data_IF_090948234718
#
_entry.id   IF_090948234718
#
_cell.length_a   1.000
_cell.length_b   1.000
_cell.length_c   1.000
_cell.angle_alpha   90.00
_cell.angle_beta   90.00
_cell.angle_gamma   90.00
#
_symmetry.space_group_name_H-M   'P 1'
#
loop_
_entity.id
_entity.type
_entity.pdbx_description
1 polymer ?
#
# COMPACT_ATOMS: atom_id res chain seq x y z
N UNK A 1 8.06 13.12 -23.94
CA UNK A 1 8.67 13.86 -22.55
C UNK A 1 7.72 13.33 -21.58
N UNK A 2 8.05 12.61 -20.69
CA UNK A 2 7.23 11.79 -19.94
C UNK A 2 7.51 12.46 -18.69
N UNK A 3 6.27 13.00 -18.63
CA UNK A 3 5.87 13.85 -17.33
C UNK A 3 6.22 12.98 -15.97
N UNK A 4 6.73 13.06 -15.12
CA UNK A 4 7.47 12.43 -14.07
C UNK A 4 5.88 11.94 -13.33
N UNK A 5 5.71 10.35 -13.22
CA UNK A 5 4.95 9.93 -12.65
C UNK A 5 4.60 10.38 -11.02
N UNK A 6 4.51 11.01 -10.48
CA UNK A 6 4.23 11.92 -9.25
C UNK A 6 2.76 11.53 -9.09
N UNK A 7 2.70 11.27 -7.82
CA UNK A 7 1.34 10.85 -7.26
C UNK A 7 0.69 9.36 -7.74
N UNK A 8 1.20 8.63 -8.29
CA UNK A 8 0.56 7.83 -9.07
C UNK A 8 -0.35 6.28 -8.24
N UNK A 9 0.17 6.44 -6.77
CA UNK A 9 -0.26 5.15 -6.25
C UNK A 9 -1.52 5.99 -4.94
N UNK A 10 -0.61 7.08 -4.71
CA UNK A 10 -1.67 7.72 -3.74
C UNK A 10 -2.81 8.26 -4.82
N UNK A 11 -3.05 8.78 -6.29
CA UNK A 11 -3.96 9.28 -7.03
C UNK A 11 -4.93 7.62 -7.31
N UNK A 12 -4.56 6.81 -7.42
CA UNK A 12 -4.98 5.02 -8.13
C UNK A 12 -5.83 5.44 -7.15
N UNK A 13 -5.20 5.22 -6.12
CA UNK A 13 -6.42 4.52 -4.19
C UNK A 13 -7.05 5.87 -3.87
N UNK A 14 -7.42 7.12 -4.55
CA UNK A 14 -8.09 8.30 -4.08
C UNK A 14 -8.87 8.25 -4.72
N UNK A 15 -9.17 7.91 -6.01
CA UNK A 15 -9.98 8.25 -7.52
C UNK A 15 -10.57 6.79 -7.60
N UNK A 16 -10.38 5.82 -6.88
CA UNK A 16 -11.45 4.78 -7.19
C UNK A 16 -12.64 4.88 -6.41
N UNK A 17 -13.38 3.54 -7.61
CA UNK A 17 -14.96 4.11 -7.24
C UNK A 17 -15.51 2.66 -6.08
N UNK A 18 -14.40 2.69 -5.12
CA UNK A 18 -14.60 1.81 -3.93
C UNK A 18 -13.18 1.42 -3.65
N UNK A 19 -13.11 0.30 -2.65
CA UNK A 19 -12.23 0.27 -2.45
C UNK A 19 -11.11 -0.45 -3.12
N UNK A 20 -9.76 0.26 -3.25
CA UNK A 20 -8.48 -0.34 -4.11
C UNK A 20 -7.81 -1.75 -4.03
N UNK A 21 -7.47 -2.68 -4.55
CA UNK A 21 -7.03 -4.18 -4.30
C UNK A 21 -5.47 -3.70 -5.25
N UNK A 22 -4.56 -3.82 -4.20
CA UNK A 22 -2.97 -3.91 -4.02
C UNK A 22 -2.67 -5.21 -3.97
N UNK A 23 -1.91 -5.81 -5.54
CA UNK A 23 -1.63 -7.42 -4.68
C UNK A 23 -0.01 -7.18 -5.16
N UNK A 24 0.43 -8.19 -4.08
CA UNK A 24 1.54 -8.57 -3.88
C UNK A 24 1.84 -9.60 -4.97
N UNK A 25 3.05 -9.62 -5.64
CA UNK A 25 3.28 -10.19 -6.48
C UNK A 25 5.01 -10.75 -6.52
N UNK A 26 5.41 -11.73 -7.04
CA UNK A 26 6.33 -12.45 -6.28
C UNK A 26 7.20 -12.28 -8.60
N UNK A 27 6.62 -12.01 -9.23
CA UNK A 27 7.45 -11.79 -10.26
C UNK A 27 6.75 -11.16 -11.36
N UNK A 28 7.18 -10.65 -12.23
CA UNK A 28 6.76 -9.90 -13.52
C UNK A 28 5.45 -10.67 -14.25
N UNK A 29 5.33 -11.80 -14.56
CA UNK A 29 4.06 -12.27 -14.76
C UNK A 29 3.32 -12.55 -14.59
N UNK A 30 3.43 -12.48 -12.86
CA UNK A 30 1.99 -11.99 -11.46
C UNK A 30 1.96 -10.75 -11.76
N UNK A 31 2.43 -9.41 -12.13
CA UNK A 31 2.06 -8.65 -12.15
C UNK A 31 1.22 -8.30 -13.14
N UNK A 32 1.35 -8.98 -14.33
CA UNK A 32 0.47 -8.93 -15.28
C UNK A 32 -0.51 -9.81 -15.60
N UNK A 33 -0.84 -10.52 -14.72
CA UNK A 33 -2.03 -11.21 -14.48
C UNK A 33 -3.06 -10.83 -13.15
N UNK A 34 -2.35 -9.98 -12.29
CA UNK A 34 -3.40 -9.19 -11.35
C UNK A 34 -3.80 -7.86 -11.98
N UNK A 35 -2.94 -7.32 -13.45
CA UNK A 35 -3.95 -6.29 -14.08
C UNK A 35 -4.61 -6.66 -15.05
N UNK A 36 -4.57 -7.95 -15.41
CA UNK A 36 -5.67 -8.42 -16.66
C UNK A 36 -7.19 -8.52 -15.14
N UNK A 37 -6.61 -9.00 -14.13
CA UNK A 37 -7.61 -9.45 -13.13
C UNK A 37 -8.28 -8.51 -12.46
N UNK A 38 -7.91 -7.10 -12.82
CA UNK A 38 -8.29 -6.28 -12.11
C UNK A 38 -7.82 -5.30 -10.89
N UNK A 39 -6.61 -5.51 -10.78
CA UNK A 39 -5.64 -4.72 -9.90
C UNK A 39 -5.81 -3.51 -9.84
N UNK A 40 -5.85 -2.75 -8.58
CA UNK A 40 -5.95 -0.76 -8.78
C UNK A 40 -4.05 -0.88 -8.51
N UNK A 41 -3.17 -1.55 -8.22
CA UNK A 41 -1.54 -1.64 -8.18
C UNK A 41 -1.22 -2.67 -7.69
N UNK A 42 0.09 -2.95 -7.95
CA UNK A 42 1.18 -4.17 -7.55
C UNK A 42 2.20 -3.65 -6.29
N UNK A 43 2.27 -4.47 -5.04
CA UNK A 43 3.21 -4.60 -3.79
C UNK A 43 4.48 -5.40 -4.80
N UNK A 44 5.74 -5.34 -4.17
CA UNK A 44 6.77 -5.67 -4.15
C UNK A 44 7.86 -5.95 -3.19
N UNK A 45 8.21 -6.74 -2.47
CA UNK A 45 8.92 -7.16 -1.34
C UNK A 45 10.42 -7.61 -1.71
N UNK A 46 10.65 -7.77 -2.92
CA UNK A 46 12.01 -7.85 -3.79
C UNK A 46 12.20 -7.32 -4.70
N UNK A 47 13.63 -7.35 -5.10
CA UNK A 47 13.72 -6.27 -6.69
C UNK A 47 13.37 -7.52 -7.69
N UNK A 48 12.43 -7.17 -8.67
CA UNK A 48 11.85 -7.83 -9.44
C UNK A 48 12.32 -7.34 -11.32
N UNK A 49 13.53 -7.79 -11.46
CA UNK A 49 13.70 -7.66 -12.70
C UNK A 49 12.38 -7.36 -14.16
N UNK A 50 12.49 -6.16 -14.65
CA UNK A 50 11.49 -5.65 -15.79
C UNK A 50 10.08 -5.62 -15.62
N UNK A 51 10.13 -5.32 -14.21
CA UNK A 51 8.47 -5.42 -13.51
C UNK A 51 7.83 -4.06 -14.13
N UNK A 52 8.45 -3.13 -14.28
CA UNK A 52 7.80 -1.62 -15.00
C UNK A 52 7.70 -1.98 -16.79
N UNK A 53 8.30 -2.84 -17.06
CA UNK A 53 8.15 -3.13 -18.17
C UNK A 53 6.78 -4.22 -18.42
N UNK A 54 6.11 -4.58 -17.19
CA UNK A 54 5.46 -5.96 -17.58
C UNK A 54 4.08 -5.53 -17.08
N UNK A 55 3.94 -4.39 -16.28
CA UNK A 55 2.37 -3.83 -15.82
C UNK A 55 2.65 -1.94 -15.42
N UNK A 56 0.98 -1.78 -16.29
CA UNK A 56 1.22 -0.13 -16.33
C UNK A 56 0.52 0.27 -14.92
N UNK A 57 -0.02 -0.80 -14.33
CA UNK A 57 -0.28 -0.42 -12.66
C UNK A 57 0.60 0.43 -11.59
N UNK A 58 0.27 1.10 -10.87
CA UNK A 58 1.16 1.59 -9.79
C UNK A 58 2.14 0.30 -8.99
N UNK A 59 3.49 1.04 -8.71
CA UNK A 59 4.02 0.19 -8.27
C UNK A 59 4.27 0.46 -6.42
N UNK A 60 3.79 -0.30 -5.46
CA UNK A 60 4.51 -0.04 -4.29
C UNK A 60 5.74 -0.79 -4.07
N UNK A 61 6.94 -0.24 -4.01
CA UNK A 61 8.22 -0.79 -3.37
C UNK A 61 8.79 -0.74 -1.72
N UNK A 62 8.17 -2.28 -1.29
CA UNK A 62 8.68 -2.62 -0.25
C UNK A 62 9.72 -3.37 0.48
N UNK A 63 10.53 -3.12 -0.39
CA UNK A 63 12.08 -4.06 -0.33
C UNK A 63 13.27 -2.84 -0.10
N UNK A 64 14.43 -3.01 -0.61
CA UNK A 64 15.78 -1.91 -0.18
C UNK A 64 15.16 -0.37 -0.69
N UNK A 65 15.37 0.29 0.14
CA UNK A 65 15.29 1.88 0.53
C UNK A 65 15.02 2.81 -0.85
N UNK A 66 14.26 4.01 -0.98
CA UNK A 66 14.21 4.82 -1.89
C UNK A 66 15.03 5.09 -3.09
N UNK A 67 16.30 5.15 -3.12
CA UNK A 67 17.07 4.88 -4.22
C UNK A 67 16.68 3.40 -5.00
N UNK A 68 16.65 2.47 -4.47
CA UNK A 68 16.22 1.09 -5.04
C UNK A 68 14.88 1.19 -5.85
N UNK A 69 13.34 1.90 -4.90
CA UNK A 69 12.42 2.41 -5.75
C UNK A 69 12.52 2.76 -7.02
N UNK A 70 12.85 3.80 -7.03
CA UNK A 70 13.46 5.36 -7.95
C UNK A 70 13.90 3.89 -8.85
N UNK A 71 14.97 3.55 -8.83
CA UNK A 71 15.65 2.62 -9.88
C UNK A 71 15.10 1.73 -10.80
N UNK A 72 13.85 1.02 -10.09
CA UNK A 72 13.45 0.08 -10.29
C UNK A 72 12.02 0.84 -10.75
N UNK A 73 11.62 2.10 -11.26
CA UNK A 73 10.99 2.42 -11.71
C UNK A 73 9.47 2.79 -10.91
N UNK A 74 9.75 2.39 -9.81
CA UNK A 74 8.68 2.04 -8.45
C UNK A 74 7.05 3.68 -8.74
N UNK A 75 6.39 3.41 -8.38
CA UNK A 75 5.45 4.99 -8.29
C UNK A 75 5.31 5.19 -6.66
N UNK A 76 5.64 4.23 -5.30
CA UNK A 76 5.88 4.50 -4.42
C UNK A 76 6.73 3.53 -3.42
N UNK A 77 6.96 4.58 -2.14
CA UNK A 77 8.24 3.46 -1.71
C UNK A 77 7.76 3.31 0.36
N UNK A 78 8.10 2.21 0.63
CA UNK A 78 7.47 1.43 1.93
C UNK A 78 8.47 2.23 2.84
N UNK A 79 8.01 2.88 3.53
CA UNK A 79 8.72 3.04 5.25
C UNK A 79 8.22 2.38 5.94
N UNK A 80 8.97 1.57 6.88
CA UNK A 80 8.28 0.28 8.00
C UNK A 80 8.68 1.38 9.71
N UNK A 81 7.74 1.56 10.33
CA UNK A 81 8.00 2.77 11.42
C UNK A 81 8.58 2.08 12.28
N UNK A 82 8.40 0.76 12.68
CA UNK A 82 8.86 -0.13 13.47
C UNK A 82 10.73 0.19 12.94
N UNK A 83 11.09 0.13 12.14
CA UNK A 83 12.62 -0.05 12.19
C UNK A 83 13.10 1.37 12.37
N UNK A 84 12.73 2.05 12.94
CA UNK A 84 13.00 3.74 13.18
C UNK A 84 12.84 3.91 14.78
N UNK A 85 12.18 2.60 15.18
CA UNK A 85 11.86 2.78 16.59
C UNK A 85 13.41 3.69 18.31
N UNK A 86 14.51 3.29 17.51
CA UNK A 86 15.53 3.41 17.78
C UNK A 86 16.17 5.10 17.66
N UNK A 87 15.66 5.36 16.01
CA UNK A 87 16.21 6.41 15.59
C UNK A 87 15.24 7.09 14.77
N UNK A 88 13.47 7.86 14.96
CA UNK A 88 13.33 8.49 14.29
C UNK A 88 13.35 9.82 13.40
N UNK A 89 14.38 10.61 13.88
CA UNK A 89 15.08 11.68 12.45
C UNK A 89 15.57 10.45 11.09
N UNK A 90 15.62 9.14 11.20
CA UNK A 90 16.18 8.66 10.20
C UNK A 90 14.37 8.00 9.63
N UNK A 91 13.30 8.28 10.03
CA UNK A 91 11.91 8.46 9.21
C UNK A 91 12.33 9.57 8.29
N UNK A 92 12.62 10.64 9.26
CA UNK A 92 12.06 12.12 8.47
C UNK A 92 13.01 12.17 7.34
N UNK A 93 14.54 11.72 7.56
CA UNK A 93 15.72 11.68 6.36
C UNK A 93 15.08 10.90 4.81
N UNK A 94 14.91 9.68 4.93
CA UNK A 94 14.33 8.92 4.57
C UNK A 94 12.90 9.20 3.74
N UNK A 95 11.99 9.62 4.30
CA UNK A 95 10.73 10.33 3.83
C UNK A 95 11.16 11.64 2.66
N UNK A 96 11.80 12.58 3.21
CA UNK A 96 12.01 13.78 2.51
C UNK A 96 13.17 13.32 1.13
N UNK A 97 13.42 11.64 1.20
CA UNK A 97 14.35 11.36 0.28
C UNK A 97 13.57 10.85 -0.84
N UNK A 98 12.33 10.16 -0.41
CA UNK A 98 11.01 9.52 -1.32
C UNK A 98 10.80 10.35 -2.27
N UNK A 99 10.06 11.80 -1.19
CA UNK A 99 9.86 12.97 -1.98
C UNK A 99 10.61 13.57 -2.84
N UNK A 100 11.88 14.10 -2.57
CA UNK A 100 12.71 14.25 -3.48
C UNK A 100 12.75 13.18 -4.79
N UNK A 101 12.76 12.27 -4.94
CA UNK A 101 12.78 11.37 -5.96
C UNK A 101 11.29 11.20 -6.85
N UNK A 102 10.19 12.05 -6.34
CA UNK A 102 8.98 12.18 -6.99
C UNK A 102 8.42 11.08 -6.75
N UNK A 103 8.05 10.14 -5.55
CA UNK A 103 8.00 8.98 -4.95
C UNK A 103 6.28 9.05 -4.36
N UNK A 104 5.67 8.39 -4.18
CA UNK A 104 4.73 8.36 -2.88
C UNK A 104 5.20 7.78 -1.69
N UNK A 105 4.75 9.02 -0.58
CA UNK A 105 5.62 7.86 0.79
C UNK A 105 4.70 7.18 1.17
N UNK A 106 4.73 5.80 1.48
CA UNK A 106 3.64 5.02 2.36
C UNK A 106 4.22 4.57 3.94
N UNK A 107 3.61 4.80 4.76
CA UNK A 107 4.04 4.79 5.80
C UNK A 107 3.63 3.42 6.82
N UNK A 108 4.00 2.29 6.92
CA UNK A 108 3.58 1.39 7.82
C UNK A 108 3.57 1.33 9.11
N UNK A 109 1.96 1.31 9.92
CA UNK A 109 2.20 1.45 11.43
C UNK A 109 1.19 -0.23 12.08
N UNK A 110 1.94 -0.22 13.00
CA UNK A 110 1.13 -1.50 13.74
C UNK A 110 0.42 -1.05 14.83
N UNK A 111 0.39 0.08 15.05
CA UNK A 111 -0.35 0.56 16.63
C UNK A 111 -0.08 1.59 16.79
N UNK A 112 -0.75 2.29 17.73
CA UNK A 112 -1.06 3.49 18.31
C UNK A 112 0.16 4.59 18.03
N UNK A 113 1.05 3.67 19.09
CA UNK A 113 2.68 4.64 19.02
C UNK A 113 3.06 4.69 17.80
N UNK A 114 2.88 3.74 16.97
CA UNK A 114 4.16 4.02 15.49
C UNK A 114 3.26 5.18 14.81
N UNK A 115 1.85 5.48 14.65
CA UNK A 115 1.08 5.97 14.04
C UNK A 115 1.29 7.29 14.20
N UNK A 116 1.16 7.71 15.79
CA UNK A 116 0.91 9.07 16.62
C UNK A 116 2.63 9.54 15.97
N UNK A 117 3.69 8.55 16.34
CA UNK A 117 5.19 8.80 16.13
C UNK A 117 5.30 9.76 14.99
N UNK A 118 4.62 9.08 13.42
CA UNK A 118 4.74 9.13 12.62
C UNK A 118 3.70 10.34 12.01
N UNK A 119 3.03 10.42 12.14
CA UNK A 119 2.09 11.90 12.10
C UNK A 119 3.01 13.12 12.71
N UNK A 120 3.48 12.46 14.00
CA UNK A 120 4.40 13.98 14.50
C UNK A 120 5.73 14.50 13.66
N UNK A 121 6.13 13.40 13.11
CA UNK A 121 7.57 13.56 12.62
C UNK A 121 7.52 13.67 11.03
N UNK A 122 6.81 13.10 10.03
CA UNK A 122 6.36 13.38 9.06
C UNK A 122 5.30 13.45 7.94
N UNK A 123 4.25 12.88 8.91
CA UNK A 123 2.89 13.21 8.53
C UNK A 123 2.60 13.10 6.87
N UNK A 124 2.68 11.72 7.18
CA UNK A 124 2.79 11.54 5.62
C UNK A 124 1.45 11.29 5.10
N UNK A 125 1.03 11.47 3.86
CA UNK A 125 -0.55 11.34 2.87
C UNK A 125 -0.97 9.59 3.12
N UNK A 126 -0.12 8.45 2.97
CA UNK A 126 -0.32 7.37 3.05
C UNK A 126 0.05 6.07 4.48
N UNK A 127 -1.11 5.60 5.01
CA UNK A 127 -0.82 5.04 5.79
C UNK A 127 -0.83 3.84 5.91
N UNK A 128 -0.28 2.29 5.51
CA UNK A 128 -0.40 1.12 5.60
C UNK A 128 -1.00 0.63 7.24
N UNK A 129 -1.61 0.20 7.35
CA UNK A 129 -1.95 -0.31 8.62
C UNK A 129 -1.66 -1.88 8.27
N UNK A 130 -0.93 -2.60 9.29
CA UNK A 130 -0.60 -4.27 9.04
C UNK A 130 -1.02 -4.65 10.47
N UNK A 131 -1.03 -6.18 10.24
CA UNK A 131 -1.03 -6.99 12.15
C UNK A 131 -0.03 -6.59 12.72
N UNK A 132 -0.43 -6.44 13.91
CA UNK A 132 0.49 -6.78 14.79
C UNK A 132 1.62 -8.29 15.13
N UNK A 133 2.62 -8.68 15.63
CA UNK A 133 3.32 -9.62 15.89
C UNK A 133 2.60 -11.03 16.60
N UNK A 134 1.31 -10.23 17.69
CA UNK A 134 1.14 -11.07 18.56
C UNK A 134 -0.26 -11.99 17.46
N UNK A 135 0.42 -13.43 17.55
CA UNK A 135 -0.73 -14.52 16.69
C UNK A 135 -1.83 -14.96 17.00
N UNK A 136 -2.17 -14.28 18.10
CA UNK A 136 -3.63 -14.30 18.86
C UNK A 136 -4.45 -13.75 17.73
N UNK A 137 -4.06 -12.37 17.96
CA UNK A 137 -5.14 -11.32 17.34
C UNK A 137 -5.30 -11.66 16.18
N UNK A 138 -6.67 -11.52 15.57
CA UNK A 138 -7.43 -11.30 14.32
C UNK A 138 -6.93 -9.93 13.48
N UNK A 139 -5.97 -10.21 12.36
CA UNK A 139 -5.07 -9.21 11.40
C UNK A 139 -6.23 -7.87 11.25
N UNK A 140 -7.52 -8.77 10.64
CA UNK A 140 -8.45 -7.52 10.35
C UNK A 140 -9.20 -6.83 11.43
N UNK A 141 -9.37 -7.40 12.52
CA UNK A 141 -9.92 -6.78 13.40
C UNK A 141 -9.14 -5.98 14.10
N UNK A 142 -8.09 -6.15 14.12
CA UNK A 142 -6.64 -5.44 14.70
C UNK A 142 -6.60 -3.71 13.61
N UNK A 143 -6.92 -3.81 12.94
CA UNK A 143 -7.06 -2.87 11.52
C UNK A 143 -7.96 -2.37 11.48
N UNK A 144 -8.90 -3.01 12.04
CA UNK A 144 -10.39 -1.76 11.95
C UNK A 144 -10.29 -1.39 13.11
N UNK A 145 -9.43 -1.84 14.49
CA UNK A 145 -9.28 -1.05 15.51
C UNK A 145 -8.31 0.20 15.54
N UNK A 146 -7.11 -0.26 14.80
CA UNK A 146 -6.36 1.30 14.29
C UNK A 146 -6.58 1.97 13.42
N UNK A 147 -7.96 1.60 12.61
CA UNK A 147 -8.06 2.77 11.74
C UNK A 147 -8.67 4.04 12.24
N UNK A 148 -9.45 4.21 13.17
CA UNK A 148 -9.92 5.58 13.82
C UNK A 148 -9.02 6.17 14.15
N UNK A 149 -7.72 5.97 14.36
CA UNK A 149 -6.71 6.83 14.97
C UNK A 149 -5.86 7.42 13.37
N UNK A 150 -6.52 6.79 12.38
CA UNK A 150 -6.06 7.62 11.17
C UNK A 150 -6.53 9.02 10.69
N UNK A 151 -5.78 10.74 10.82
CA UNK A 151 -6.35 11.20 10.60
C UNK A 151 -7.76 11.48 9.49
N UNK A 152 -8.37 12.01 9.17
CA UNK A 152 -9.22 12.30 8.34
C UNK A 152 -8.51 13.00 7.33
N UNK A 153 -8.55 12.53 5.73
CA UNK A 153 -7.67 13.52 4.96
C UNK A 153 -6.56 12.64 4.22
N UNK A 154 -6.23 11.59 5.48
CA UNK A 154 -4.72 10.56 4.87
C UNK A 154 -5.65 9.22 4.27
N UNK A 155 -5.02 8.16 3.08
CA UNK A 155 -5.31 7.67 2.69
C UNK A 155 -4.77 6.50 4.06
N UNK A 156 -5.84 5.32 4.33
CA UNK A 156 -5.79 4.04 5.28
C UNK A 156 -5.69 2.83 3.81
N UNK A 157 -4.47 2.08 3.60
CA UNK A 157 -4.57 1.01 3.20
C UNK A 157 -4.21 -0.25 4.35
N UNK A 158 -5.09 -1.43 3.83
CA UNK A 158 -4.87 -2.19 4.65
C UNK A 158 -4.02 -3.20 4.17
N UNK A 159 -3.44 -4.10 5.48
CA UNK A 159 -2.38 -5.22 4.94
C UNK A 159 -2.97 -6.79 5.35
N UNK A 160 -3.52 -7.12 4.37
CA UNK A 160 -4.24 -8.25 4.86
C UNK A 160 -4.09 -9.86 3.68
N UNK A 161 -2.90 -10.61 3.94
CA UNK A 161 -2.54 -11.21 3.23
C UNK A 161 -3.30 -12.03 2.11
N UNK A 162 -4.25 -12.75 3.15
CA UNK A 162 -4.77 -13.28 2.90
C UNK A 162 -6.87 -13.31 3.17
N UNK A 163 -7.06 -12.29 2.68
CA UNK A 163 -8.26 -11.58 2.23
C UNK A 163 -9.93 -12.08 1.19
N UNK A 164 -10.56 -12.80 2.68
CA UNK A 164 -11.56 -12.87 2.15
C UNK A 164 -11.82 -11.90 0.77
N UNK A 165 -13.14 -11.86 0.10
CA UNK A 165 -14.28 -10.79 -0.20
C UNK A 165 -14.96 -10.44 1.25
N UNK A 166 -15.25 -11.28 2.12
CA UNK A 166 -15.58 -10.43 2.89
C UNK A 166 -15.34 -9.90 3.79
N UNK A 167 -14.09 -9.94 4.13
CA UNK A 167 -13.16 -9.03 3.97
C UNK A 167 -12.75 -7.89 3.74
N UNK A 168 -12.67 -7.86 2.36
CA UNK A 168 -12.68 -6.42 1.57
C UNK A 168 -13.57 -5.97 1.94
N UNK A 169 -14.96 -5.99 1.76
CA UNK A 169 -16.35 -5.72 1.84
C UNK A 169 -16.15 -4.81 3.28
N UNK A 170 -15.81 -5.68 4.10
CA UNK A 170 -15.92 -5.32 5.63
C UNK A 170 -14.68 -4.00 5.73
N UNK A 171 -13.52 -3.70 5.03
CA UNK A 171 -12.91 -2.77 5.25
C UNK A 171 -13.00 -1.43 4.15
N UNK A 172 -14.02 -1.87 3.43
CA UNK A 172 -14.31 -0.51 2.49
C UNK A 172 -15.15 -0.11 3.43
N UNK A 173 -17.00 -1.21 3.88
CA UNK A 173 -17.48 -0.42 4.95
C UNK A 173 -17.12 0.48 6.03
N UNK A 174 -16.16 0.01 6.40
CA UNK A 174 -15.19 1.16 7.47
C UNK A 174 -14.40 2.13 6.94
N UNK A 175 -14.56 2.21 5.66
CA UNK A 175 -13.89 3.63 4.94
C UNK A 175 -11.94 3.29 4.91
N UNK A 176 -11.63 2.24 4.69
CA UNK A 176 -10.35 2.11 4.12
C UNK A 176 -10.12 2.09 2.53
N UNK A 177 -9.14 2.58 1.98
CA UNK A 177 -8.86 3.07 0.98
C UNK A 177 -8.86 2.16 -0.09
N UNK A 178 -7.77 1.31 0.56
CA UNK A 178 -7.64 0.25 -0.68
C UNK A 178 -6.84 -1.32 0.71
N UNK A 179 -6.57 -2.26 0.09
CA UNK A 179 -6.52 -3.15 0.71
C UNK A 179 -5.32 -3.97 -0.21
N UNK A 180 -4.23 -4.42 0.58
CA UNK A 180 -2.74 -5.01 -0.17
C UNK A 180 -3.21 -7.03 0.26
N UNK A 181 -3.15 -7.75 -0.52
CA UNK A 181 -3.38 -8.81 -0.83
C UNK A 181 -2.18 -9.79 -1.39
N UNK A 182 -2.20 -11.31 -0.87
CA UNK A 182 -1.65 -11.88 -1.49
C UNK A 182 -2.13 -13.13 -1.87
N UNK A 183 -2.93 -12.72 -3.35
CA UNK A 183 -3.51 -13.58 -4.33
C UNK A 183 -3.54 -13.29 -5.67
N UNK A 184 -3.80 -15.17 -6.44
CA UNK A 184 -3.30 -14.92 -7.51
C UNK A 184 -4.74 -15.33 -8.44
N UNK A 185 -5.98 -14.86 -7.26
CA UNK A 185 -7.46 -14.42 -8.09
C UNK A 185 -7.83 -12.92 -7.27
N UNK A 186 -7.59 -12.44 -8.14
CA UNK A 186 -8.17 -10.90 -7.93
C UNK A 186 -9.33 -10.62 -8.16
N UNK A 187 -9.76 -11.33 -9.18
CA UNK A 187 -11.30 -11.35 -9.58
C UNK A 187 -12.53 -11.89 -8.33
N UNK A 188 -12.11 -12.24 -7.52
CA UNK A 188 -12.81 -12.85 -6.77
C UNK A 188 -13.03 -12.01 -5.69
N UNK A 189 -12.01 -11.23 -5.54
CA UNK A 189 -12.08 -9.82 -4.27
C UNK A 189 -12.52 -8.82 -4.89
N UNK A 190 -12.80 -8.24 -6.18
CA UNK A 190 -12.92 -7.20 -6.71
C UNK A 190 -14.87 -7.31 -6.87
N UNK A 191 -15.03 -8.61 -7.51
CA UNK A 191 -16.74 -8.73 -7.39
C UNK A 191 -17.03 -8.91 -9.20
N UNK A 192 -17.45 -9.34 -9.48
CA UNK A 192 -18.06 -9.18 -11.11
C UNK A 192 -18.64 -7.41 -11.12
N UNK A 193 -18.32 -6.98 -12.25
CA UNK A 193 -18.62 -5.50 -12.91
C UNK A 193 -20.44 -5.50 -12.22
N UNK A 194 -20.97 -4.58 -11.77
CA UNK A 194 -22.11 -4.18 -11.60
C UNK A 194 -23.22 -4.13 -12.72
N UNK A 195 -23.81 -5.01 -12.90
CA UNK A 195 -25.47 -5.54 -14.07
C UNK A 195 -25.64 -4.38 -14.48
N UNK A 196 -24.75 -3.79 -15.99
CA UNK A 196 -25.70 -2.54 -16.51
C UNK A 196 -26.80 -2.38 -16.40
N UNK A 197 -27.18 -1.29 -15.81
CA UNK A 197 -28.31 -1.13 -16.00
C UNK A 197 -29.35 -0.12 -17.02
#
# INVERSE_FOLDING_TARGET
>A
MNEPAAHRLSQAVAEGDGISVLVEVPDAASATTAEEQGADGVVVRTPLPALRDATELPILWCADGPDAASAAGADACLLVARRYDDHWDRLADDHARVLDLGLDVVVEVRNEEELEEALERVDPEIFLLAGNDDADVDVLDHVLELLPDVPAGKLAVAHIAAASRDDVLALERAGVDAVVVETRNVRALVGDEPPEV
#
